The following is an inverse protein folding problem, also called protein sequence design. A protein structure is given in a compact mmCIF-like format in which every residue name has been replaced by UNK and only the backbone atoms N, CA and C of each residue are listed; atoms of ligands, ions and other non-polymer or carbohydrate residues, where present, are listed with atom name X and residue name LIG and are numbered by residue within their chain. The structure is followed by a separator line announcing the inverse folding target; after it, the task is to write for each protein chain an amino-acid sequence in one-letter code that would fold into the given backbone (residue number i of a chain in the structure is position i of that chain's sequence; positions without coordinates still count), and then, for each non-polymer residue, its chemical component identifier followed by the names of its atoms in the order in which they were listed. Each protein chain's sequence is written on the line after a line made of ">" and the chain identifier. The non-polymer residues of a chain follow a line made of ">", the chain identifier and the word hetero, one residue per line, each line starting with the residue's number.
data_IF_702279656473
#
_entry.id   IF_702279656473
#
_cell.length_a   1.000
_cell.length_b   1.000
_cell.length_c   1.000
_cell.angle_alpha   90.00
_cell.angle_beta   90.00
_cell.angle_gamma   90.00
#
_symmetry.space_group_name_H-M   'P 1'
#
loop_
_entity.id
_entity.type
_entity.pdbx_description
1 polymer ?
#
# COMPACT_ATOMS: atom_id res chain seq x y z
N UNK A 1 3.13 9.44 25.24
CA UNK A 1 3.59 8.27 25.46
C UNK A 1 5.46 8.99 25.88
N UNK A 2 5.83 8.82 26.74
CA UNK A 2 7.05 9.91 27.33
C UNK A 2 8.26 8.74 26.67
N UNK A 3 9.37 10.20 26.11
CA UNK A 3 10.36 9.55 25.53
C UNK A 3 11.85 8.45 25.71
N UNK A 4 11.12 8.41 27.20
CA UNK A 4 12.04 7.32 27.39
C UNK A 4 11.37 6.05 26.47
N UNK A 5 10.45 5.50 26.43
CA UNK A 5 9.80 4.74 25.87
C UNK A 5 10.60 3.97 24.32
N UNK A 6 10.23 5.24 23.95
CA UNK A 6 11.26 5.11 22.28
C UNK A 6 12.09 4.53 22.19
N UNK A 7 13.13 5.56 23.10
CA UNK A 7 14.73 5.66 23.02
C UNK A 7 15.18 3.82 23.37
N UNK A 8 14.22 2.80 24.01
CA UNK A 8 14.53 1.50 24.28
C UNK A 8 13.93 0.63 23.05
N UNK A 9 12.73 0.93 22.81
CA UNK A 9 12.32 0.49 21.62
C UNK A 9 13.22 0.46 20.40
N UNK A 10 13.59 1.63 19.89
CA UNK A 10 14.50 1.50 18.68
C UNK A 10 15.87 1.29 18.68
N UNK A 11 16.41 1.20 20.15
CA UNK A 11 17.69 0.64 20.73
C UNK A 11 17.23 -0.93 19.95
N UNK A 12 16.02 -1.83 20.35
CA UNK A 12 16.17 -3.06 19.88
C UNK A 12 15.71 -3.05 18.36
N UNK A 13 14.80 -2.50 17.91
CA UNK A 13 14.96 -2.34 16.37
C UNK A 13 16.19 -2.06 15.81
N UNK A 14 17.51 -1.06 16.18
CA UNK A 14 18.51 -1.36 15.24
C UNK A 14 19.08 -2.19 14.75
N UNK A 15 18.84 -3.69 15.83
CA UNK A 15 19.55 -4.87 15.42
C UNK A 15 19.33 -5.80 14.54
N UNK A 16 17.70 -5.20 14.59
CA UNK A 16 16.67 -5.99 13.55
C UNK A 16 16.71 -5.34 12.35
N UNK A 17 17.01 -3.83 11.78
CA UNK A 17 17.53 -3.28 10.87
C UNK A 17 18.68 -3.67 10.12
N UNK A 18 19.41 -4.19 10.57
CA UNK A 18 20.73 -5.55 10.13
C UNK A 18 20.21 -6.58 9.14
N UNK A 19 18.81 -7.11 9.65
CA UNK A 19 18.12 -8.44 8.93
C UNK A 19 17.42 -8.04 7.81
N UNK A 20 17.30 -6.70 7.65
CA UNK A 20 16.48 -5.98 6.05
C UNK A 20 17.36 -6.00 4.81
N UNK A 21 16.98 -6.28 3.56
CA UNK A 21 17.73 -6.40 2.61
C UNK A 21 17.79 -5.16 2.04
N UNK A 22 19.24 -5.36 1.50
CA UNK A 22 19.62 -4.13 1.00
C UNK A 22 19.98 -4.15 -0.46
N UNK A 23 19.97 -3.08 -1.08
CA UNK A 23 20.03 -2.90 -3.14
C UNK A 23 21.14 -3.93 -3.44
N UNK A 24 22.16 -4.41 -2.65
CA UNK A 24 23.37 -5.28 -3.35
C UNK A 24 22.29 -6.80 -3.14
N UNK A 25 21.84 -7.45 -2.22
CA UNK A 25 21.07 -8.63 -1.74
C UNK A 25 19.94 -8.45 -3.11
N UNK A 26 19.21 -7.85 -3.25
CA UNK A 26 18.41 -7.64 -4.44
C UNK A 26 18.97 -7.61 -5.37
N UNK A 27 19.78 -7.44 -5.61
CA UNK A 27 21.17 -7.38 -7.05
C UNK A 27 21.23 -8.75 -7.68
N UNK A 28 21.53 -9.40 -6.24
CA UNK A 28 22.03 -11.07 -6.04
C UNK A 28 20.76 -11.75 -6.68
N UNK A 29 19.32 -11.41 -5.79
CA UNK A 29 18.39 -12.19 -6.01
C UNK A 29 17.89 -12.15 -7.57
N UNK A 30 18.09 -10.63 -7.87
CA UNK A 30 17.76 -10.54 -9.58
C UNK A 30 18.80 -11.56 -10.63
N UNK A 31 19.95 -11.76 -9.88
CA UNK A 31 21.00 -12.22 -10.98
C UNK A 31 20.84 -14.30 -10.29
N UNK A 32 19.97 -14.68 -9.71
CA UNK A 32 19.58 -15.84 -9.52
C UNK A 32 18.86 -16.62 -10.81
N UNK A 33 19.54 -17.75 -11.28
CA UNK A 33 19.11 -18.37 -12.71
C UNK A 33 17.41 -19.21 -12.42
N UNK A 34 17.51 -19.40 -11.15
CA UNK A 34 15.98 -20.07 -10.83
C UNK A 34 15.60 -20.03 -9.74
N UNK A 35 14.26 -20.08 -9.52
CA UNK A 35 12.51 -19.90 -8.49
C UNK A 35 13.88 -20.65 -7.24
N UNK A 36 13.97 -21.66 -7.53
CA UNK A 36 14.91 -22.50 -6.06
C UNK A 36 16.22 -21.65 -5.76
N UNK A 37 17.04 -20.87 -6.54
CA UNK A 37 18.18 -20.60 -6.06
C UNK A 37 17.75 -19.01 -5.29
N UNK A 38 16.95 -18.34 -5.62
CA UNK A 38 16.25 -17.25 -5.12
C UNK A 38 15.96 -17.73 -3.75
N UNK A 39 14.90 -18.54 -3.79
CA UNK A 39 14.13 -19.34 -2.62
C UNK A 39 15.29 -19.66 -1.52
N UNK A 40 16.59 -20.45 -1.95
CA UNK A 40 17.83 -20.63 -1.04
C UNK A 40 18.38 -19.39 -0.80
N UNK A 41 18.38 -18.39 -1.49
CA UNK A 41 19.31 -17.27 -0.81
C UNK A 41 18.97 -16.81 -0.10
N UNK A 42 17.14 -16.38 0.30
CA UNK A 42 16.40 -16.11 0.77
C UNK A 42 16.37 -16.91 2.20
N UNK A 43 16.67 -18.12 1.79
CA UNK A 43 16.21 -18.93 2.90
C UNK A 43 17.65 -18.60 4.05
N UNK A 44 18.50 -18.22 3.60
CA UNK A 44 20.13 -18.15 3.73
C UNK A 44 20.23 -16.38 4.99
N UNK A 45 18.77 -15.23 4.55
CA UNK A 45 18.65 -14.42 5.08
C UNK A 45 17.46 -14.56 6.67
N UNK A 46 17.07 -15.58 6.12
CA UNK A 46 15.90 -16.24 7.37
C UNK A 46 14.39 -16.04 7.00
N UNK A 47 14.48 -16.38 5.44
CA UNK A 47 12.87 -16.14 4.47
C UNK A 47 12.16 -17.46 4.16
N UNK A 48 11.91 -18.07 5.32
CA UNK A 48 11.04 -18.76 5.19
C UNK A 48 11.97 -20.22 4.69
N UNK A 49 10.94 -21.36 4.51
CA UNK A 49 11.50 -23.02 4.60
C UNK A 49 11.34 -23.57 3.18
N UNK A 50 12.20 -24.60 2.97
CA UNK A 50 11.99 -25.22 1.73
C UNK A 50 10.81 -25.68 1.40
N UNK A 51 9.84 -25.95 2.30
CA UNK A 51 8.42 -26.42 2.05
C UNK A 51 7.35 -25.44 1.94
N UNK A 52 7.57 -24.28 2.42
CA UNK A 52 6.57 -23.00 2.45
C UNK A 52 6.58 -22.56 1.08
N UNK A 53 4.99 -22.27 0.67
CA UNK A 53 5.09 -21.55 -0.98
C UNK A 53 5.35 -20.02 -0.45
N UNK A 54 5.47 -19.30 -1.63
CA UNK A 54 6.04 -17.67 -2.05
C UNK A 54 5.49 -17.23 -1.16
N UNK A 55 3.79 -17.12 -0.85
CA UNK A 55 2.45 -16.54 -0.44
C UNK A 55 2.81 -16.57 1.03
N UNK A 56 3.06 -17.96 1.70
CA UNK A 56 3.33 -18.21 3.23
C UNK A 56 4.76 -17.59 3.62
N UNK A 57 6.15 -17.47 2.65
CA UNK A 57 7.01 -16.84 3.04
C UNK A 57 7.21 -15.24 3.52
N UNK A 58 6.37 -15.02 2.46
CA UNK A 58 6.24 -12.98 2.21
C UNK A 58 5.03 -13.06 3.71
N UNK A 59 4.11 -13.68 3.74
CA UNK A 59 3.30 -13.41 4.49
C UNK A 59 3.47 -13.63 6.28
N UNK A 60 4.42 -14.18 6.24
CA UNK A 60 5.50 -14.66 7.69
C UNK A 60 6.14 -13.76 7.81
N UNK A 61 7.25 -12.93 7.15
CA UNK A 61 8.05 -11.78 6.86
C UNK A 61 7.33 -10.79 7.61
N UNK A 62 5.39 -10.38 7.03
CA UNK A 62 4.34 -9.57 7.50
C UNK A 62 4.37 -9.83 8.99
N UNK A 63 4.28 -11.06 9.30
CA UNK A 63 3.46 -11.33 11.04
C UNK A 63 4.77 -11.24 11.83
N UNK A 64 5.90 -11.36 11.24
CA UNK A 64 7.00 -11.36 12.29
C UNK A 64 7.41 -9.70 12.56
N UNK A 65 6.90 -8.75 11.76
CA UNK A 65 6.84 -7.36 11.39
C UNK A 65 5.98 -7.04 12.42
N UNK A 66 4.76 -7.43 12.38
CA UNK A 66 3.63 -6.89 13.52
C UNK A 66 3.72 -7.35 14.69
N UNK A 67 4.71 -8.72 15.26
CA UNK A 67 4.66 -9.38 16.08
C UNK A 67 6.13 -8.56 16.78
N UNK A 68 6.78 -8.21 16.00
CA UNK A 68 8.13 -7.27 16.92
C UNK A 68 7.44 -5.98 17.14
N UNK A 69 6.81 -5.15 16.32
CA UNK A 69 5.43 -3.90 16.90
C UNK A 69 5.17 -3.87 17.82
N UNK A 70 4.48 -5.20 17.96
CA UNK A 70 3.79 -5.29 19.35
C UNK A 70 4.74 -5.71 20.70
N UNK A 71 5.78 -6.11 20.46
CA UNK A 71 7.01 -6.41 21.57
C UNK A 71 7.46 -4.46 22.07
N UNK A 72 7.61 -3.96 21.29
CA UNK A 72 8.22 -2.76 20.86
C UNK A 72 7.09 -1.68 21.34
N UNK A 73 6.00 -1.45 21.30
CA UNK A 73 4.70 -0.38 21.70
C UNK A 73 3.73 -1.12 22.26
N UNK A 74 3.53 -0.63 23.36
CA UNK A 74 1.97 -1.10 24.07
C UNK A 74 0.85 -0.67 23.27
N UNK A 75 0.79 0.27 22.62
CA UNK A 75 -0.49 0.71 21.78
C UNK A 75 0.04 0.59 19.72
N UNK A 76 -0.87 -0.15 19.46
CA UNK A 76 -0.54 -0.69 17.72
C UNK A 76 -1.44 0.14 17.25
N UNK A 77 -2.07 0.63 18.08
CA UNK A 77 -2.84 1.60 16.85
C UNK A 77 -2.66 3.26 16.49
N UNK A 78 -1.47 3.11 16.81
CA UNK A 78 -0.30 4.61 15.83
C UNK A 78 -0.11 3.75 14.84
N UNK A 79 -0.03 2.69 14.48
CA UNK A 79 0.25 1.90 12.87
C UNK A 79 -0.65 2.02 12.24
N UNK A 80 -2.08 1.58 12.86
CA UNK A 80 -3.47 1.80 11.64
C UNK A 80 -3.40 2.60 10.80
N UNK A 81 -3.05 3.23 10.29
CA UNK A 81 -2.98 3.78 8.90
C UNK A 81 -2.19 3.25 8.02
N UNK A 82 -1.44 2.35 8.19
CA UNK A 82 -0.51 1.63 7.24
C UNK A 82 -1.58 0.33 7.24
N UNK A 83 -2.62 -0.07 8.27
CA UNK A 83 -3.39 -1.14 7.62
C UNK A 83 -4.29 -0.71 7.13
N UNK A 84 -5.20 0.09 7.12
CA UNK A 84 -6.47 0.40 6.33
C UNK A 84 -6.39 0.47 5.05
N UNK A 85 -5.31 0.06 4.12
CA UNK A 85 -5.48 -0.23 3.23
C UNK A 85 -6.67 -2.00 2.94
N UNK A 86 -5.86 -2.74 3.78
CA UNK A 86 -6.07 -4.53 4.22
C UNK A 86 -7.57 -4.35 4.67
N UNK A 87 -8.07 -3.51 5.08
CA UNK A 87 -9.68 -3.43 5.83
C UNK A 87 -10.66 -3.19 4.72
N UNK A 88 -10.21 -1.90 3.60
CA UNK A 88 -10.94 -1.84 2.68
C UNK A 88 -11.34 -2.93 1.65
N UNK A 89 -9.80 -3.26 1.57
CA UNK A 89 -9.49 -4.66 0.31
C UNK A 89 -10.60 -5.50 1.02
N UNK A 90 -10.71 -5.78 2.44
CA UNK A 90 -11.51 -7.45 2.62
C UNK A 90 -13.09 -6.67 2.55
N UNK A 91 -13.83 -5.39 2.86
CA UNK A 91 -14.38 -5.09 2.86
C UNK A 91 -14.90 -5.05 1.43
N UNK A 92 -14.31 -4.69 0.31
CA UNK A 92 -14.59 -4.72 -1.16
C UNK A 92 -14.64 -5.83 -1.75
N UNK A 93 -13.70 -6.99 -1.01
CA UNK A 93 -14.06 -8.22 -1.25
C UNK A 93 -15.45 -8.96 -0.78
N UNK A 94 -15.56 -8.38 0.63
CA UNK A 94 -16.76 -9.27 1.21
C UNK A 94 -17.78 -8.73 0.45
N UNK A 95 -18.17 -7.73 -0.16
CA UNK A 95 -19.09 -6.94 -1.02
C UNK A 95 -19.60 -7.61 -1.91
N UNK A 96 -18.08 -7.85 -2.87
CA UNK A 96 -18.65 -8.22 -4.05
C UNK A 96 -18.71 -10.04 -4.12
N UNK A 97 -18.15 -10.99 -2.82
CA UNK A 97 -18.62 -12.17 -2.76
C UNK A 97 -19.92 -12.36 -2.34
N UNK A 98 -20.67 -11.65 -1.56
CA UNK A 98 -22.11 -11.36 -1.58
C UNK A 98 -23.14 -10.91 -2.34
N UNK A 99 -22.79 -10.16 -2.92
CA UNK A 99 -23.58 -9.23 -4.44
C UNK A 99 -23.75 -10.85 -5.49
N UNK A 100 -22.15 -11.18 -5.21
CA UNK A 100 -22.08 -11.74 -7.23
C UNK A 100 -22.47 -13.30 -6.79
N UNK A 101 -22.09 -13.95 -5.61
CA UNK A 101 -21.97 -15.58 -5.33
C UNK A 101 -20.63 -15.72 -5.75
N UNK A 102 -19.75 -15.41 -6.05
CA UNK A 102 -18.26 -15.93 -6.25
C UNK A 102 -17.56 -15.90 -5.21
N UNK A 103 -16.77 -17.35 -5.11
CA UNK A 103 -15.96 -17.86 -4.21
C UNK A 103 -15.02 -16.16 -4.05
N UNK A 104 -14.62 -16.05 -2.98
CA UNK A 104 -13.11 -14.77 -2.37
C UNK A 104 -12.03 -15.62 -1.57
N UNK A 105 -12.02 -17.33 -1.87
CA UNK A 105 -11.11 -17.53 -1.28
C UNK A 105 -9.87 -17.34 -1.93
N UNK A 106 -8.71 -17.14 -1.03
CA UNK A 106 -7.27 -16.51 -1.24
C UNK A 106 -7.16 -15.02 -1.55
N UNK A 107 -8.10 -14.14 -2.03
CA UNK A 107 -8.55 -12.81 -2.06
C UNK A 107 -8.48 -11.93 -1.18
N UNK A 108 -8.66 -12.50 0.03
CA UNK A 108 -8.66 -11.39 1.71
C UNK A 108 -7.34 -11.14 2.15
N UNK A 109 -7.12 -10.35 2.41
CA UNK A 109 -5.28 -10.42 3.08
C UNK A 109 -5.18 -10.18 4.65
N UNK A 110 -4.56 -10.19 5.26
CA UNK A 110 -4.65 -10.18 6.80
C UNK A 110 -3.94 -8.99 7.41
N UNK A 111 -3.83 -8.97 8.39
CA UNK A 111 -3.29 -7.83 9.34
C UNK A 111 -3.88 -6.64 9.06
N UNK A 112 -5.33 -6.36 9.00
CA UNK A 112 -5.99 -5.49 9.11
C UNK A 112 -6.48 -4.52 10.35
N UNK A 113 -7.44 -3.35 10.45
CA UNK A 113 -7.19 -3.25 11.87
C UNK A 113 -8.95 -4.08 12.42
N UNK A 114 -9.51 -4.62 11.20
CA UNK A 114 -10.48 -5.17 11.28
C UNK A 114 -10.61 -6.35 11.28
N UNK A 115 -10.62 -7.64 12.11
CA UNK A 115 -10.74 -8.75 11.43
C UNK A 115 -11.89 -8.88 10.77
N UNK A 116 -11.69 -10.10 9.35
CA UNK A 116 -12.27 -10.42 8.68
C UNK A 116 -13.53 -11.08 8.53
N UNK A 117 -13.37 -11.80 10.10
CA UNK A 117 -15.13 -12.38 9.96
C UNK A 117 -16.44 -11.63 10.68
N UNK A 118 -15.13 -10.63 11.15
CA UNK A 118 -16.46 -9.11 11.35
C UNK A 118 -17.12 -8.35 10.08
N UNK A 119 -16.08 -7.91 9.58
CA UNK A 119 -16.18 -7.43 7.78
C UNK A 119 -17.06 -8.23 6.98
N UNK A 120 -16.80 -9.64 7.04
CA UNK A 120 -17.56 -10.71 6.15
C UNK A 120 -19.32 -10.62 7.00
N UNK A 121 -19.52 -10.65 8.40
CA UNK A 121 -20.50 -10.48 8.59
C UNK A 121 -21.28 -9.66 8.62
N UNK A 122 -20.76 -8.30 8.67
CA UNK A 122 -21.20 -7.15 8.65
C UNK A 122 -22.13 -6.89 7.02
N UNK A 123 -21.38 -7.55 6.34
CA UNK A 123 -21.74 -7.33 4.83
C UNK A 123 -23.09 -8.54 4.62
N UNK A 124 -22.76 -9.63 4.73
CA UNK A 124 -23.65 -10.64 5.22
C UNK A 124 -25.43 -9.90 6.03
N UNK A 125 -25.34 -9.96 6.55
CA UNK A 125 -26.08 -9.43 7.84
C UNK A 125 -26.55 -8.02 7.32
N UNK A 126 -25.97 -7.44 6.52
CA UNK A 126 -26.25 -5.62 6.05
C UNK A 126 -26.07 -4.90 7.63
N UNK A 127 -25.91 -5.29 8.67
CA UNK A 127 -25.82 -4.50 9.56
C UNK A 127 -23.85 -3.88 9.73
N UNK A 128 -24.01 -2.59 9.36
CA UNK A 128 -22.41 -1.57 9.73
C UNK A 128 -21.92 -1.44 10.60
N UNK A 129 -22.78 -1.36 11.84
CA UNK A 129 -22.66 -1.22 12.97
C UNK A 129 -21.25 -1.43 13.39
N UNK A 130 -20.83 -2.23 13.15
CA UNK A 130 -19.75 -3.27 13.73
C UNK A 130 -18.05 -2.32 13.41
N UNK A 131 -19.10 -2.15 12.06
CA UNK A 131 -16.99 -1.23 11.15
C UNK A 131 -17.28 -0.27 12.37
N UNK A 132 -16.15 0.45 11.82
CA UNK A 132 -15.25 2.34 12.02
C UNK A 132 -16.33 2.78 11.39
N UNK A 133 -17.02 3.92 11.87
CA UNK A 133 -18.17 5.41 11.61
C UNK A 133 -17.75 5.80 10.00
N UNK A 134 -16.36 5.91 9.51
CA UNK A 134 -16.09 6.46 8.47
C UNK A 134 -16.19 5.05 7.46
N UNK A 135 -15.84 4.08 7.54
CA UNK A 135 -16.62 3.24 6.83
C UNK A 135 -17.80 2.45 7.01
N UNK A 136 -18.87 2.74 7.62
CA UNK A 136 -20.12 2.24 7.26
C UNK A 136 -21.01 2.80 5.86
N UNK A 137 -20.75 4.01 5.76
CA UNK A 137 -21.56 4.93 4.74
C UNK A 137 -21.27 4.51 3.83
N UNK A 138 -19.39 4.08 3.67
CA UNK A 138 -19.25 3.65 2.33
C UNK A 138 -19.06 2.05 1.89
N UNK A 139 -19.26 1.40 2.94
CA UNK A 139 -19.71 0.27 2.78
C UNK A 139 -21.22 -0.34 2.05
N UNK A 140 -22.22 0.67 2.98
CA UNK A 140 -23.78 0.73 2.53
C UNK A 140 -23.95 1.33 1.33
N UNK A 141 -23.25 2.28 0.64
CA UNK A 141 -23.22 2.92 -0.35
C UNK A 141 -22.92 1.89 -1.45
N UNK A 142 -21.73 1.56 -1.30
CA UNK A 142 -20.99 0.37 -2.12
C UNK A 142 -21.61 -1.06 -2.37
N UNK A 143 -22.29 -1.10 -1.50
CA UNK A 143 -23.30 -2.53 -1.72
C UNK A 143 -24.47 -2.22 -2.73
N UNK A 144 -25.23 -1.09 -1.75
CA UNK A 144 -26.03 -0.48 -2.29
C UNK A 144 -25.89 -0.39 -4.33
N UNK A 145 -24.84 -0.02 -4.56
CA UNK A 145 -24.65 0.14 -5.99
C UNK A 145 -24.37 -0.99 -6.57
N UNK A 146 -23.56 -2.26 -6.25
CA UNK A 146 -23.35 -3.44 -6.90
C UNK A 146 -24.48 -3.79 -6.51
N UNK A 147 -25.39 -3.73 -6.13
CA UNK A 147 -26.82 -4.53 -6.10
C UNK A 147 -27.79 -4.35 -7.33
N UNK A 148 -27.64 -3.07 -7.46
CA UNK A 148 -28.94 -2.84 -8.10
C UNK A 148 -28.11 -1.90 -9.35
N UNK A 149 -26.78 -1.65 -9.87
CA UNK A 149 -26.63 -1.69 -10.64
C UNK A 149 -26.05 -2.41 -11.69
N UNK A 150 -25.04 -3.64 -11.00
CA UNK A 150 -24.44 -4.27 -11.11
C UNK A 150 -22.75 -3.34 -11.80
N UNK A 151 -22.92 -2.37 -10.97
CA UNK A 151 -21.67 -1.67 -11.83
C UNK A 151 -20.22 -1.96 -10.76
N UNK A 152 -19.41 -3.07 -10.85
CA UNK A 152 -18.49 -3.64 -10.09
C UNK A 152 -17.06 -2.14 -9.98
N UNK A 153 -17.36 -1.57 -10.97
CA UNK A 153 -16.49 -0.32 -11.02
C UNK A 153 -16.68 0.97 -10.15
N UNK A 154 -17.60 1.15 -10.14
CA UNK A 154 -18.25 2.48 -9.48
C UNK A 154 -18.21 2.10 -7.86
N UNK A 155 -18.66 0.49 -7.39
CA UNK A 155 -18.36 -0.18 -6.28
C UNK A 155 -17.20 0.20 -5.38
N UNK A 156 -16.09 -0.39 -6.76
CA UNK A 156 -14.15 -0.04 -6.33
C UNK A 156 -14.53 1.21 -5.83
N UNK A 157 -14.46 2.05 -6.67
CA UNK A 157 -14.57 3.42 -6.81
C UNK A 157 -14.81 4.13 -5.29
N UNK A 158 -15.75 3.96 -5.03
CA UNK A 158 -16.11 4.37 -3.77
C UNK A 158 -15.69 3.91 -2.20
N UNK A 159 -14.86 2.40 -2.44
CA UNK A 159 -14.41 2.19 -1.21
C UNK A 159 -13.10 2.29 -1.13
N UNK A 160 -12.33 2.54 -2.51
CA UNK A 160 -10.99 3.05 -2.49
C UNK A 160 -10.89 4.62 -2.08
N UNK A 161 -11.75 5.43 -2.57
CA UNK A 161 -11.70 6.93 -2.13
C UNK A 161 -12.07 6.73 -0.60
N UNK A 162 -13.29 5.78 -0.45
CA UNK A 162 -13.19 5.95 1.74
C UNK A 162 -11.75 5.56 1.81
N UNK A 163 -11.28 4.56 1.11
CA UNK A 163 -9.76 4.35 1.99
C UNK A 163 -9.15 4.78 1.90
N UNK A 164 -8.99 6.05 0.70
CA UNK A 164 -7.89 7.29 0.59
C UNK A 164 -8.19 8.26 1.87
N UNK A 165 -9.46 8.28 2.15
CA UNK A 165 -10.14 9.76 3.02
C UNK A 165 -9.73 8.92 4.62
N UNK A 166 -10.03 7.86 4.54
CA UNK A 166 -10.00 7.08 6.07
C UNK A 166 -8.19 7.21 6.38
N UNK A 167 -7.11 7.40 5.07
CA UNK A 167 -5.65 7.06 5.27
C UNK A 167 -5.65 8.13 5.78
N UNK A 168 -6.01 9.91 5.03
CA UNK A 168 -5.72 11.36 4.83
C UNK A 168 -5.81 11.64 6.24
N UNK A 169 -7.47 10.90 6.66
CA UNK A 169 -7.81 11.67 8.53
C UNK A 169 -6.78 11.27 9.61
N UNK A 170 -6.77 9.89 9.32
CA UNK A 170 -5.38 9.00 10.37
C UNK A 170 -4.10 9.66 10.44
N UNK A 171 -3.64 10.12 8.97
CA UNK A 171 -2.45 10.81 8.94
C UNK A 171 -2.25 12.23 9.81
N UNK A 172 -3.37 12.37 9.53
CA UNK A 172 -3.72 14.38 10.00
C UNK A 172 -3.97 14.29 11.76
N UNK A 173 -4.21 13.19 12.19
CA UNK A 173 -4.81 12.87 13.42
C UNK A 173 -3.33 12.57 14.48
N UNK A 174 -2.59 11.66 13.40
CA UNK A 174 -1.62 11.04 14.47
C UNK A 174 -0.76 11.47 15.06
N UNK A 175 -0.24 13.16 14.82
CA UNK A 175 0.42 13.70 15.41
C UNK A 175 1.96 13.73 14.90
N UNK A 176 2.51 12.95 13.84
CA UNK A 176 3.58 12.76 13.76
C UNK A 176 3.79 12.95 11.90
N UNK A 177 4.57 13.81 12.01
CA UNK A 177 4.56 14.55 10.22
C UNK A 177 5.22 13.09 9.81
N UNK A 178 5.83 12.23 10.01
CA UNK A 178 6.26 11.09 8.92
C UNK A 178 5.00 10.40 8.95
N UNK A 179 3.97 10.05 9.35
CA UNK A 179 2.57 9.39 9.26
C UNK A 179 1.92 10.28 8.20
N UNK A 180 2.42 11.33 8.79
CA UNK A 180 0.55 12.74 8.29
C UNK A 180 1.52 12.84 6.65
N UNK A 181 2.86 12.69 6.73
CA UNK A 181 3.55 13.35 5.15
C UNK A 181 3.22 11.33 4.42
N UNK A 182 3.07 10.12 4.92
CA UNK A 182 3.01 9.22 4.49
C UNK A 182 1.59 9.33 3.95
N UNK A 183 0.62 9.34 4.61
CA UNK A 183 -0.83 9.59 4.43
C UNK A 183 -0.95 10.45 2.99
N UNK A 184 -0.42 11.51 3.10
CA UNK A 184 -0.60 12.47 2.15
C UNK A 184 -0.35 12.38 0.34
N UNK A 185 1.31 11.53 1.05
CA UNK A 185 1.64 11.30 -0.90
C UNK A 185 1.13 10.21 -1.35
N UNK A 186 0.57 8.98 0.04
CA UNK A 186 -0.39 7.54 -0.43
C UNK A 186 -1.24 8.43 -1.10
N UNK A 187 -1.99 9.23 -0.63
CA UNK A 187 -3.32 9.48 -1.46
C UNK A 187 -3.14 10.09 -3.19
N UNK A 188 -2.25 11.20 -2.71
CA UNK A 188 -1.91 11.90 -3.95
C UNK A 188 -1.04 11.06 -5.29
N UNK A 189 -0.68 9.87 -4.93
CA UNK A 189 -0.20 9.24 -5.87
C UNK A 189 -1.20 8.16 -5.99
N UNK A 190 -2.45 7.88 -5.43
CA UNK A 190 -3.18 6.99 -6.07
C UNK A 190 -4.23 7.62 -6.65
N UNK A 191 -4.60 9.48 -6.35
CA UNK A 191 -5.44 9.94 -7.23
C UNK A 191 -5.18 10.04 -8.50
N UNK A 192 -3.23 10.52 -8.79
CA UNK A 192 -3.00 10.58 -10.19
C UNK A 192 -2.90 9.48 -10.90
N UNK A 193 -2.56 8.20 -10.13
CA UNK A 193 -2.84 6.49 -10.57
C UNK A 193 -4.20 6.92 -11.25
N UNK A 194 -5.55 7.08 -10.18
CA UNK A 194 -6.95 7.04 -10.63
C UNK A 194 -7.48 8.29 -11.61
N UNK A 195 -6.84 9.42 -11.67
CA UNK A 195 -6.72 10.33 -12.87
C UNK A 195 -6.41 9.57 -14.73
N UNK A 196 -5.03 9.05 -14.51
CA UNK A 196 -3.87 7.98 -15.36
C UNK A 196 -5.19 7.29 -15.93
N UNK A 197 -5.92 6.24 -14.89
CA UNK A 197 -6.52 5.25 -15.23
C UNK A 197 -7.92 5.75 -16.66
N UNK A 198 -8.57 6.73 -15.81
CA UNK A 198 -10.08 7.24 -15.73
C UNK A 198 -9.66 8.28 -17.40
N UNK A 199 -8.51 9.08 -17.73
CA UNK A 199 -7.81 9.49 -19.06
C UNK A 199 -8.16 8.01 -19.85
N UNK A 200 -7.42 6.99 -19.58
CA UNK A 200 -7.63 5.72 -20.39
C UNK A 200 -8.78 5.51 -21.06
N UNK A 201 -9.23 5.30 -19.74
CA UNK A 201 -10.87 5.07 -20.08
C UNK A 201 -11.81 6.23 -20.51
N UNK A 202 -11.39 7.25 -21.19
CA UNK A 202 -12.39 8.49 -21.36
C UNK A 202 -13.21 8.51 -20.85
N UNK A 203 -13.32 8.02 -19.10
CA UNK A 203 -14.43 9.15 -18.09
C UNK A 203 -14.88 10.29 -18.10
N UNK A 204 -16.17 10.37 -17.96
CA UNK A 204 -16.73 11.96 -17.77
C UNK A 204 -16.34 12.25 -16.39
N UNK A 205 -15.84 13.56 -16.64
CA UNK A 205 -15.62 14.71 -15.58
C UNK A 205 -16.25 14.18 -14.29
N UNK A 206 -16.99 13.89 -13.96
CA UNK A 206 -18.35 13.48 -12.64
C UNK A 206 -17.79 12.56 -12.22
N UNK A 207 -17.35 11.85 -13.13
CA UNK A 207 -16.88 10.61 -12.87
C UNK A 207 -15.05 10.17 -11.94
N UNK A 208 -14.90 10.81 -12.62
CA UNK A 208 -13.18 11.37 -12.36
C UNK A 208 -13.51 12.03 -10.95
N UNK A 209 -14.18 13.28 -11.07
CA UNK A 209 -14.31 13.74 -9.57
C UNK A 209 -14.63 12.71 -8.51
N UNK A 210 -15.93 11.79 -8.33
CA UNK A 210 -15.99 11.14 -7.21
C UNK A 210 -15.38 10.07 -7.35
N UNK A 211 -14.04 9.70 -8.16
CA UNK A 211 -12.89 8.85 -7.49
C UNK A 211 -12.27 9.11 -7.24
N UNK A 212 -11.66 10.73 -6.76
CA UNK A 212 -10.65 11.43 -6.69
C UNK A 212 -10.78 11.49 -4.81
N UNK A 213 -9.81 11.27 -4.10
CA UNK A 213 -9.89 11.67 -2.10
C UNK A 213 -9.32 12.84 -1.94
N UNK A 214 -9.79 13.90 -1.95
CA UNK A 214 -9.21 15.51 -1.80
C UNK A 214 -7.86 15.56 -0.75
N UNK A 215 -6.56 16.01 -0.86
CA UNK A 215 -5.54 16.44 -0.64
C UNK A 215 -4.98 17.81 -0.38
N UNK A 216 -3.96 18.09 0.29
CA UNK A 216 -3.44 18.93 0.36
C UNK A 216 -2.27 19.22 -0.41
N UNK A 217 -2.03 18.40 -1.18
CA UNK A 217 -0.81 18.63 -2.21
C UNK A 217 -1.41 18.65 -3.90
N UNK A 218 -2.58 18.22 -3.86
CA UNK A 218 -3.20 18.41 -5.21
C UNK A 218 -4.49 18.82 -5.29
N UNK A 219 -4.89 19.68 -6.08
CA UNK A 219 -6.35 20.44 -6.70
C UNK A 219 -6.97 19.26 -7.36
N UNK A 220 -7.86 18.21 -6.92
CA UNK A 220 -8.67 17.40 -7.49
C UNK A 220 -9.40 17.63 -8.03
N UNK A 221 -9.76 18.83 -8.41
CA UNK A 221 -10.95 19.47 -9.48
C UNK A 221 -10.09 20.02 -11.07
N UNK A 222 -8.40 20.53 -10.86
CA UNK A 222 -8.22 20.68 -11.84
C UNK A 222 -7.37 19.46 -12.82
N UNK A 223 -6.78 18.29 -11.37
CA UNK A 223 -6.76 17.11 -11.78
C UNK A 223 -7.90 16.47 -12.28
N UNK A 224 -9.28 16.03 -12.19
CA UNK A 224 -10.21 15.60 -12.67
C UNK A 224 -10.53 16.38 -14.26
N UNK A 225 -9.88 18.28 -14.28
CA UNK A 225 -10.20 18.48 -15.75
C UNK A 225 -8.85 17.77 -16.45
N UNK A 226 -7.73 17.83 -15.96
CA UNK A 226 -6.91 17.32 -16.77
C UNK A 226 -7.13 15.94 -17.91
N UNK A 227 -7.60 15.42 -16.32
CA UNK A 227 -8.23 13.79 -16.51
C UNK A 227 -8.93 13.77 -18.52
N UNK A 228 -9.55 14.23 -18.00
CA UNK A 228 -10.91 14.13 -19.40
C UNK A 228 -10.00 15.21 -20.59
N UNK A 229 -8.93 15.61 -20.51
CA UNK A 229 -8.20 16.06 -21.64
C UNK A 229 -7.26 15.25 -22.35
N UNK A 230 -6.70 14.12 -21.05
CA UNK A 230 -5.83 13.16 -21.47
C UNK A 230 -4.35 13.13 -20.40
N UNK A 231 -3.96 12.06 -20.76
CA UNK A 231 -2.44 12.38 -20.50
C UNK A 231 -1.46 13.15 -20.27
N UNK A 232 -1.38 14.08 -21.67
CA UNK A 232 -0.60 15.11 -21.45
C UNK A 232 -1.28 16.46 -20.72
N UNK A 233 -2.18 16.59 -20.72
CA UNK A 233 -3.00 17.76 -19.69
C UNK A 233 -2.77 17.05 -18.51
N UNK A 234 -2.88 16.03 -17.82
CA UNK A 234 -2.41 15.75 -16.73
C UNK A 234 -0.66 15.77 -16.39
N UNK A 235 0.33 15.26 -16.97
CA UNK A 235 1.38 15.82 -17.19
C UNK A 235 1.55 17.21 -17.05
N UNK A 236 0.92 17.89 -17.99
CA UNK A 236 0.81 19.61 -17.59
C UNK A 236 0.46 20.35 -16.43
N UNK A 237 -0.91 19.39 -15.86
CA UNK A 237 -0.68 19.91 -14.23
C UNK A 237 0.24 19.31 -13.31
N UNK A 238 0.77 18.39 -13.49
CA UNK A 238 1.42 18.10 -12.57
C UNK A 238 2.86 18.65 -12.70
N UNK A 239 3.33 19.37 -13.46
CA UNK A 239 4.60 20.38 -13.56
C UNK A 239 4.68 21.43 -12.64
N UNK A 240 3.11 21.87 -12.08
CA UNK A 240 3.49 23.05 -11.39
C UNK A 240 2.83 22.55 -9.50
N UNK A 241 3.30 20.94 -9.63
CA UNK A 241 2.85 19.99 -8.46
C UNK A 241 4.27 19.59 -7.61
N UNK A 242 4.06 19.18 -6.53
CA UNK A 242 5.51 18.78 -5.82
C UNK A 242 5.52 16.95 -6.62
N UNK A 243 4.78 16.85 -7.53
CA UNK A 243 5.06 15.79 -8.50
C UNK A 243 5.53 15.58 -9.96
N UNK A 244 6.32 16.85 -9.88
CA UNK A 244 6.96 16.76 -11.33
C UNK A 244 7.66 15.95 -12.26
N UNK A 245 8.28 15.41 -10.90
CA UNK A 245 9.18 14.48 -11.27
C UNK A 245 8.85 12.87 -11.78
N UNK A 246 7.54 12.58 -11.50
CA UNK A 246 6.53 11.91 -11.61
C UNK A 246 6.18 11.38 -13.28
N UNK A 247 6.25 13.10 -13.72
CA UNK A 247 5.32 13.19 -15.14
C UNK A 247 6.59 12.25 -16.44
N UNK A 248 7.90 12.28 -16.20
CA UNK A 248 8.62 10.70 -16.86
C UNK A 248 8.42 9.50 -17.05
N UNK A 249 8.00 9.35 -15.40
CA UNK A 249 7.52 7.81 -15.11
C UNK A 249 6.26 7.60 -15.56
N UNK A 250 5.15 8.48 -15.54
CA UNK A 250 4.16 8.38 -16.24
C UNK A 250 3.56 7.77 -18.00
N UNK A 251 4.81 8.81 -18.10
CA UNK A 251 4.93 8.04 -20.02
C UNK A 251 5.85 6.76 -19.99
N UNK A 252 6.95 6.67 -19.22
CA UNK A 252 7.67 5.45 -19.45
C UNK A 252 6.33 3.74 -19.70
N UNK A 253 5.24 3.95 -18.09
CA UNK A 253 4.79 2.94 -17.94
C UNK A 253 3.88 3.27 -16.52
N UNK A 254 2.80 2.76 -16.21
CA UNK A 254 2.21 2.33 -14.88
C UNK A 254 3.02 1.59 -13.96
N UNK A 255 3.76 0.85 -14.36
CA UNK A 255 4.80 0.29 -13.68
C UNK A 255 5.93 1.12 -13.01
N UNK A 256 6.25 2.25 -13.75
CA UNK A 256 7.29 3.02 -13.48
C UNK A 256 7.24 3.48 -12.44
N UNK A 257 6.02 4.84 -12.72
CA UNK A 257 5.64 5.10 -11.77
C UNK A 257 5.04 4.64 -10.36
N UNK A 258 4.85 3.40 -10.56
CA UNK A 258 4.31 2.73 -9.20
C UNK A 258 5.80 2.39 -8.66
N UNK A 259 6.52 2.15 -9.13
CA UNK A 259 7.93 2.17 -8.51
C UNK A 259 8.21 3.92 -7.96
N UNK A 260 8.42 4.68 -8.59
CA UNK A 260 8.45 5.68 -8.52
C UNK A 260 7.89 6.33 -6.86
N UNK A 261 6.65 5.86 -6.46
CA UNK A 261 5.80 5.87 -6.00
C UNK A 261 6.31 5.04 -4.51
N UNK A 262 6.71 4.07 -4.85
CA UNK A 262 7.38 3.36 -3.46
C UNK A 262 8.73 3.60 -3.75
N UNK A 263 9.56 4.27 -4.38
CA UNK A 263 11.25 4.75 -4.06
C UNK A 263 10.68 6.24 -2.85
N UNK A 264 10.37 6.61 -3.62
CA UNK A 264 9.57 8.27 -2.82
C UNK A 264 9.41 8.24 -1.72
N UNK A 265 8.64 7.12 -0.92
CA UNK A 265 8.16 6.50 0.45
C UNK A 265 9.29 6.00 0.78
N UNK A 266 10.06 5.25 0.35
CA UNK A 266 11.35 4.46 0.47
C UNK A 266 12.34 5.84 0.95
N UNK A 267 12.67 6.89 -0.01
CA UNK A 267 13.96 8.01 0.30
C UNK A 267 13.28 9.11 1.32
N UNK A 268 11.88 9.16 2.00
CA UNK A 268 11.64 10.25 3.11
C UNK A 268 11.70 9.22 4.29
N UNK A 269 11.59 8.07 4.40
CA UNK A 269 11.84 7.32 5.85
C UNK A 269 13.30 6.94 6.10
N UNK A 270 14.07 7.07 5.13
CA UNK A 270 15.41 6.88 5.09
C UNK A 270 16.26 7.87 6.36
N UNK A 271 15.67 8.82 6.42
CA UNK A 271 16.74 9.78 7.66
C UNK A 271 16.07 9.15 8.85
N UNK A 272 15.31 8.08 8.80
CA UNK A 272 14.99 7.35 9.96
C UNK A 272 15.81 6.78 10.52
N UNK A 273 17.05 5.89 9.60
CA UNK A 273 18.10 5.55 10.14
C UNK A 273 18.84 5.84 11.00
N UNK A 274 18.53 7.21 11.22
CA UNK A 274 19.22 8.16 12.43
C UNK A 274 19.00 8.62 13.48
N UNK A 275 17.23 8.38 13.54
CA UNK A 275 16.17 9.36 14.54
C UNK A 275 16.26 8.16 15.88
N UNK A 276 17.04 8.67 16.87
CA UNK A 276 16.81 8.11 17.61
C UNK A 276 15.70 8.06 18.50
N UNK A 277 14.98 8.78 18.77
CA UNK A 277 13.71 9.50 20.11
C UNK A 277 12.15 9.34 19.37
N UNK A 278 12.52 8.68 18.36
CA UNK A 278 10.57 9.30 17.73
C UNK A 278 9.87 7.46 16.99
N UNK A 279 9.00 7.79 17.03
CA UNK A 279 8.18 6.63 16.66
C UNK A 279 8.87 6.53 14.88
N UNK A 280 9.43 7.35 14.21
CA UNK A 280 9.89 7.38 12.78
C UNK A 280 10.20 6.17 12.32
N UNK A 281 11.45 5.45 13.31
CA UNK A 281 12.69 4.54 12.56
C UNK A 281 11.22 3.11 13.15
N UNK A 282 10.45 3.21 13.85
CA UNK A 282 9.21 2.00 13.67
C UNK A 282 8.33 2.02 12.60
N UNK A 283 7.94 3.54 12.37
CA UNK A 283 7.29 3.00 11.20
C UNK A 283 8.20 2.94 9.85
N UNK A 284 9.56 3.37 9.73
CA UNK A 284 10.38 3.09 8.67
C UNK A 284 10.38 2.33 8.61
N UNK A 285 11.01 1.07 9.50
CA UNK A 285 10.65 -0.59 9.63
C UNK A 285 9.42 -0.99 8.80
N UNK A 286 8.22 -0.80 9.49
CA UNK A 286 7.14 -1.38 8.73
C UNK A 286 7.23 -1.15 6.99
N UNK A 287 7.22 0.19 6.76
CA UNK A 287 6.99 0.64 5.32
C UNK A 287 8.29 0.18 4.99
N UNK A 288 9.72 0.06 5.26
CA UNK A 288 10.69 -0.78 4.52
C UNK A 288 10.50 -2.33 4.12
N UNK A 289 9.88 -2.85 5.57
CA UNK A 289 9.78 -4.61 4.88
C UNK A 289 8.39 -4.64 3.76
N UNK A 290 7.47 -4.43 4.21
CA UNK A 290 6.25 -4.01 2.93
C UNK A 290 6.92 -3.75 1.44
N UNK A 291 7.60 -2.75 1.47
CA UNK A 291 8.42 -2.57 0.27
C UNK A 291 9.03 -3.75 0.02
N UNK A 292 10.34 -4.78 0.77
CA UNK A 292 10.97 -5.89 0.58
C UNK A 292 9.79 -7.19 0.20
N UNK A 293 9.08 -7.26 0.80
CA UNK A 293 7.89 -8.21 0.94
C UNK A 293 7.59 -7.72 -0.39
N UNK A 294 7.21 -7.03 -1.27
CA UNK A 294 6.34 -6.33 -2.31
C UNK A 294 7.43 -6.84 -3.66
N UNK A 295 8.80 -6.60 -3.18
CA UNK A 295 10.04 -6.54 -4.19
C UNK A 295 10.25 -8.17 -4.52
N UNK A 296 10.24 -8.64 -3.20
CA UNK A 296 10.71 -10.24 -3.16
C UNK A 296 9.75 -10.95 -4.02
N UNK A 297 8.41 -10.20 -3.41
CA UNK A 297 7.16 -10.83 -4.45
C UNK A 297 7.32 -11.13 -6.11
N UNK A 298 7.51 -9.69 -6.21
CA UNK A 298 7.68 -9.39 -8.20
C UNK A 298 9.09 -10.43 -8.94
N UNK A 299 10.38 -10.17 -7.85
CA UNK A 299 10.95 -10.98 -8.11
C UNK A 299 11.41 -12.65 -8.30
N UNK A 300 10.92 -12.95 -7.46
CA UNK A 300 10.09 -14.57 -6.82
C UNK A 300 8.85 -15.11 -8.45
N UNK A 301 7.93 -14.24 -8.44
CA UNK A 301 6.88 -14.23 -9.68
C UNK A 301 7.61 -14.15 -10.58
N UNK A 302 8.40 -13.32 -11.22
CA UNK A 302 8.70 -12.99 -11.64
C UNK A 302 10.09 -14.29 -12.65
N UNK A 303 10.95 -14.78 -11.79
CA UNK A 303 11.43 -16.15 -12.01
C UNK A 303 10.78 -17.59 -11.81
N UNK A 304 9.33 -17.69 -11.40
CA UNK A 304 9.08 -18.61 -11.90
C UNK A 304 8.17 -18.78 -13.41
N UNK A 305 8.26 -17.00 -13.75
CA UNK A 305 7.38 -17.04 -14.95
C UNK A 305 8.75 -16.64 -16.04
N UNK A 306 9.61 -16.60 -15.47
CA UNK A 306 10.98 -17.05 -16.81
C UNK A 306 11.31 -15.76 -17.51
N UNK A 307 10.74 -14.42 -16.58
CA UNK A 307 10.91 -13.43 -16.76
C UNK A 307 12.54 -12.96 -16.65
N UNK A 308 12.84 -12.00 -17.69
CA UNK A 308 14.77 -11.61 -17.54
C UNK A 308 14.97 -10.45 -16.61
N UNK A 309 16.22 -11.05 -16.06
CA UNK A 309 16.56 -10.08 -15.36
C UNK A 309 16.85 -8.32 -15.16
N UNK A 310 16.94 -8.32 -16.83
CA UNK A 310 16.59 -6.68 -17.26
C UNK A 310 15.06 -5.80 -16.35
N UNK A 311 14.09 -6.87 -17.23
CA UNK A 311 12.50 -6.51 -16.47
C UNK A 311 12.22 -6.78 -15.32
N UNK A 312 12.91 -7.17 -14.60
CA UNK A 312 13.58 -7.93 -12.95
C UNK A 312 13.65 -6.53 -12.39
N UNK A 313 14.73 -6.27 -12.65
CA UNK A 313 15.53 -4.61 -12.32
C UNK A 313 15.30 -3.26 -12.69
N UNK A 314 14.47 -3.55 -14.00
CA UNK A 314 12.91 -2.36 -14.08
C UNK A 314 11.96 -2.02 -13.05
N UNK A 315 12.13 -3.38 -12.56
CA UNK A 315 10.85 -3.48 -11.20
C UNK A 315 10.70 -3.66 -9.86
N UNK A 316 12.28 -4.03 -9.63
CA UNK A 316 12.89 -3.56 -8.53
C UNK A 316 12.95 -1.99 -7.70
N UNK A 317 12.47 -2.10 -6.43
CA UNK A 317 12.31 -1.06 -5.53
C UNK A 317 14.09 -0.46 -5.09
N UNK A 318 14.10 0.85 -4.42
CA UNK A 318 15.09 1.13 -3.88
C UNK A 318 14.68 0.71 -2.44
N UNK A 319 15.68 0.34 -2.19
CA UNK A 319 15.71 -0.59 -0.40
C UNK A 319 16.07 0.50 0.72
N UNK A 320 16.01 0.30 1.60
CA UNK A 320 15.60 0.86 3.16
C UNK A 320 17.03 1.08 3.26
N UNK A 321 18.00 0.52 3.57
CA UNK A 321 19.77 -0.14 3.75
C UNK A 321 20.15 -0.16 2.61
#
# INVERSE_FOLDING_TARGET
>A
MSENLYTFAVTRLRSKELELLNGPFIDQLIGCKTHEDCRRLLGEKGWGKPEESDEEVLRAQRQKTWELMGELVDDLSVFDVFLYPADYHNLKTAIKMVCTGASAEGVFVENGTIPREVIVKAVEEHDYAPLPEEMRQAAEKAFRVLLHTHDGQLCDILLDRAALSAILKAGKASGSELIAGYAERTVAAADIKTAVRCAGMKKKKSFVQDALAPCDSLDVSALADAAVKGLDAICEYLQYTPYADAIEQLRESPSAFERWCDDLIIREIRPQLHNPFTIGPLCAYILARENEIKTVRIILAGKRNGLSEEFLRERAREMYV
#
